data_IF_881929418475
#
_entry.id   IF_881929418475
#
_cell.length_a   1.000
_cell.length_b   1.000
_cell.length_c   1.000
_cell.angle_alpha   90.00
_cell.angle_beta   90.00
_cell.angle_gamma   90.00
#
_symmetry.space_group_name_H-M   'P 1'
#
loop_
_entity.id
_entity.type
_entity.pdbx_description
1 polymer ?
#
# COMPACT_ATOMS: atom_id res chain seq x y z
N UNK A 1 -32.79 -14.56 8.49
CA UNK A 1 -33.30 -13.42 8.69
C UNK A 1 -32.26 -12.36 8.86
N UNK A 2 -31.55 -11.74 8.36
CA UNK A 2 -30.44 -10.38 7.55
C UNK A 2 -31.05 -9.32 7.79
N UNK A 3 -32.24 -8.89 8.71
CA UNK A 3 -32.83 -7.59 8.91
C UNK A 3 -34.16 -7.05 8.58
N UNK A 4 -34.63 -5.89 8.68
CA UNK A 4 -35.34 -5.55 8.21
C UNK A 4 -35.23 -4.22 7.86
N UNK A 5 -35.41 -3.67 6.67
CA UNK A 5 -35.22 -2.34 6.31
C UNK A 5 -36.44 -1.80 6.46
N UNK A 6 -36.72 -0.37 6.85
CA UNK A 6 -37.65 0.92 7.00
C UNK A 6 -37.34 2.12 5.99
N UNK A 7 -38.34 3.12 5.60
CA UNK A 7 -38.66 4.04 4.85
C UNK A 7 -37.36 4.79 5.66
N UNK A 8 -36.75 4.90 6.85
CA UNK A 8 -36.19 5.75 7.50
C UNK A 8 -34.76 5.43 7.13
N UNK A 9 -34.53 3.88 7.10
CA UNK A 9 -33.11 3.39 6.68
C UNK A 9 -32.55 3.82 5.01
N UNK A 10 -33.36 4.09 4.43
CA UNK A 10 -33.37 4.39 3.11
C UNK A 10 -33.60 6.27 2.86
N UNK A 11 -33.79 7.20 3.62
CA UNK A 11 -33.81 7.74 3.92
C UNK A 11 -32.67 8.84 4.51
N UNK A 12 -32.58 8.23 5.47
CA UNK A 12 -31.37 8.33 6.77
C UNK A 12 -30.66 7.56 6.34
N UNK A 13 -29.80 7.44 4.83
CA UNK A 13 -28.31 6.29 4.36
C UNK A 13 -27.21 7.00 5.19
N UNK A 14 -26.38 6.29 6.54
CA UNK A 14 -25.56 6.67 6.96
C UNK A 14 -23.97 5.96 5.81
N UNK A 15 -23.67 7.05 5.43
CA UNK A 15 -22.26 6.68 4.63
C UNK A 15 -21.41 6.10 5.44
N UNK A 16 -20.77 5.02 4.83
CA UNK A 16 -19.76 4.42 5.53
C UNK A 16 -18.44 5.17 5.58
N UNK A 17 -17.86 5.40 6.62
CA UNK A 17 -16.64 6.20 7.45
C UNK A 17 -15.61 5.24 7.14
N UNK A 18 -14.58 6.21 5.94
CA UNK A 18 -13.22 5.07 5.60
C UNK A 18 -11.93 5.86 5.76
N UNK A 19 -10.62 5.21 5.68
CA UNK A 19 -9.68 5.93 6.03
C UNK A 19 -9.05 5.55 4.62
N UNK A 20 -8.60 6.18 4.03
CA UNK A 20 -7.68 5.53 2.54
C UNK A 20 -6.12 5.51 3.19
N UNK A 21 -5.58 4.08 2.27
CA UNK A 21 -4.26 4.09 2.60
C UNK A 21 -3.38 3.67 1.24
N UNK A 22 -2.22 4.50 0.98
CA UNK A 22 -1.68 3.84 -0.08
C UNK A 22 -2.05 4.26 -1.26
N UNK A 23 -2.55 5.10 -1.48
CA UNK A 23 -3.78 5.47 -2.68
C UNK A 23 -4.62 6.84 -2.54
N UNK A 24 -4.93 7.66 -3.42
CA UNK A 24 -5.84 8.11 -3.65
C UNK A 24 -6.23 8.75 -4.70
N UNK A 25 -6.45 7.69 -5.61
CA UNK A 25 -6.93 7.79 -6.57
C UNK A 25 -8.54 6.99 -6.68
N UNK A 26 -9.25 7.48 -7.22
CA UNK A 26 -10.84 6.72 -7.27
C UNK A 26 -10.99 5.32 -7.98
N UNK A 27 -10.03 5.13 -8.82
CA UNK A 27 -9.45 4.03 -9.93
C UNK A 27 -8.98 2.92 -9.12
N UNK A 28 -8.30 3.04 -8.12
CA UNK A 28 -7.58 2.21 -6.89
C UNK A 28 -8.83 1.79 -6.00
N UNK A 29 -9.63 2.57 -5.51
CA UNK A 29 -10.22 2.43 -4.47
C UNK A 29 -11.64 1.59 -4.74
N UNK A 30 -11.53 0.90 -3.15
CA UNK A 30 -12.79 -0.33 -3.48
C UNK A 30 -14.30 -0.01 -4.65
N UNK A 31 -15.27 -0.89 -4.84
CA UNK A 31 -16.02 -0.57 -5.36
C UNK A 31 -17.17 -0.24 -4.06
N UNK A 32 -18.08 1.20 -4.68
CA UNK A 32 -18.90 1.73 -3.99
C UNK A 32 -18.29 2.69 -2.90
N UNK A 33 -16.97 2.99 -2.91
CA UNK A 33 -15.92 4.21 -2.23
C UNK A 33 -17.07 5.79 -2.53
N UNK A 34 -17.32 5.83 -3.52
CA UNK A 34 -18.24 7.09 -3.84
C UNK A 34 -19.22 7.85 -2.54
N UNK A 35 -20.03 6.24 -2.47
CA UNK A 35 -21.03 6.12 -1.36
C UNK A 35 -20.61 6.61 0.17
N UNK A 36 -19.43 6.42 0.46
CA UNK A 36 -18.37 6.47 2.06
C UNK A 36 -18.36 7.86 1.97
N UNK A 37 -17.72 8.46 2.98
CA UNK A 37 -17.70 9.40 3.83
C UNK A 37 -15.71 9.36 4.24
N UNK A 38 -14.78 10.06 2.99
CA UNK A 38 -13.50 9.60 3.66
C UNK A 38 -12.78 10.52 4.64
N UNK A 39 -12.76 10.26 5.51
CA UNK A 39 -12.15 11.17 6.76
C UNK A 39 -10.78 10.77 6.86
N UNK A 40 -9.92 10.18 6.29
CA UNK A 40 -8.20 10.61 6.29
C UNK A 40 -7.82 9.52 4.69
N UNK A 41 -6.78 10.41 4.38
CA UNK A 41 -6.00 9.68 3.25
C UNK A 41 -4.54 9.92 3.65
N UNK A 42 -3.95 8.69 3.73
CA UNK A 42 -2.66 8.28 4.01
C UNK A 42 -1.51 7.89 3.01
N UNK A 43 -0.75 8.59 2.31
CA UNK A 43 -0.47 8.51 1.23
C UNK A 43 1.18 8.50 0.84
N UNK A 44 2.12 8.16 0.10
CA UNK A 44 3.05 8.60 -0.36
C UNK A 44 3.42 8.82 -2.33
N UNK A 45 2.07 8.77 -2.68
CA UNK A 45 2.55 8.71 -4.13
C UNK A 45 1.82 10.18 -4.54
N UNK A 46 1.72 10.26 -5.79
CA UNK A 46 1.58 11.83 -6.54
C UNK A 46 0.55 11.86 -5.76
N UNK A 47 -0.13 13.27 -5.65
CA UNK A 47 -1.58 13.67 -5.76
C UNK A 47 -2.17 13.21 -6.58
N UNK A 48 -3.39 12.37 -6.33
CA UNK A 48 -4.62 12.70 -7.94
C UNK A 48 -5.64 13.12 -8.14
N UNK A 49 -6.52 12.52 -8.45
CA UNK A 49 -8.14 13.36 -9.02
C UNK A 49 -8.97 13.18 -7.84
N UNK A 50 -8.94 12.27 -6.57
CA UNK A 50 -9.92 12.30 -5.87
C UNK A 50 -10.72 13.18 -4.92
N UNK A 51 -11.66 13.77 -5.73
CA UNK A 51 -12.82 14.46 -4.76
C UNK A 51 -13.53 13.96 -3.46
N UNK A 52 -13.55 15.51 -2.30
CA UNK A 52 -14.03 14.62 -0.93
C UNK A 52 -15.16 15.80 -0.76
N UNK A 53 -16.25 15.44 -0.14
CA UNK A 53 -17.31 16.17 -0.02
C UNK A 53 -16.78 17.18 0.97
N UNK A 54 -16.29 17.28 1.53
CA UNK A 54 -15.50 18.12 2.92
C UNK A 54 -13.92 18.07 3.41
N UNK A 55 -13.90 18.69 4.81
CA UNK A 55 -12.75 18.83 4.69
C UNK A 55 -12.23 17.28 5.49
N UNK A 56 -10.53 16.75 5.10
CA UNK A 56 -10.06 15.44 5.46
C UNK A 56 -9.17 16.17 6.00
N UNK A 57 -8.53 14.91 6.93
CA UNK A 57 -7.16 15.41 7.34
C UNK A 57 -6.45 14.39 5.94
N UNK A 58 -5.17 14.79 5.59
CA UNK A 58 -4.68 14.38 4.13
C UNK A 58 -3.38 14.57 4.74
N UNK A 59 -2.54 13.32 4.57
CA UNK A 59 -0.91 13.38 5.03
C UNK A 59 -0.06 12.39 3.79
N UNK A 60 0.25 13.46 2.81
CA UNK A 60 1.37 12.63 1.68
C UNK A 60 2.32 13.21 1.82
N UNK A 61 3.86 12.09 1.98
CA UNK A 61 4.80 12.71 2.32
C UNK A 61 5.67 11.74 0.66
N UNK A 62 6.56 12.69 0.44
CA UNK A 62 7.61 12.18 -0.60
C UNK A 62 8.47 11.22 -0.08
N UNK A 63 7.66 10.10 0.39
CA UNK A 63 9.07 8.90 1.08
C UNK A 63 8.78 7.59 0.33
N UNK A 64 9.88 6.42 0.34
CA UNK A 64 9.47 5.16 -0.74
C UNK A 64 8.04 4.30 -0.19
N UNK A 65 7.75 4.29 0.68
CA UNK A 65 6.34 3.59 1.52
C UNK A 65 5.30 4.10 2.56
N UNK A 66 4.47 3.97 2.19
CA UNK A 66 2.92 4.72 3.13
C UNK A 66 3.51 4.04 4.61
N UNK A 67 4.22 2.92 4.66
CA UNK A 67 4.70 2.12 5.71
C UNK A 67 5.73 2.94 6.82
N UNK A 68 6.47 3.84 6.17
CA UNK A 68 7.07 4.59 6.94
C UNK A 68 6.35 5.97 7.58
N UNK A 69 5.30 6.21 6.65
CA UNK A 69 4.70 7.49 7.63
C UNK A 69 3.77 6.81 8.75
N UNK A 70 2.86 5.48 8.42
CA UNK A 70 2.51 4.88 9.28
C UNK A 70 3.37 4.97 10.74
N UNK A 71 4.33 4.89 10.64
CA UNK A 71 5.65 3.89 11.79
C UNK A 71 6.09 5.84 12.33
N UNK A 72 5.78 6.64 12.06
CA UNK A 72 6.05 8.27 12.18
C UNK A 72 4.98 8.61 12.91
N UNK A 73 4.00 8.29 12.42
CA UNK A 73 2.55 8.12 13.51
C UNK A 73 2.08 7.51 14.70
N UNK A 74 3.41 6.63 14.75
CA UNK A 74 2.80 5.66 15.72
C UNK A 74 3.63 6.93 17.06
N UNK A 75 4.76 7.58 16.41
CA UNK A 75 5.99 8.10 17.46
C UNK A 75 5.31 9.45 17.76
N UNK A 76 4.59 10.01 17.23
CA UNK A 76 3.96 11.48 16.92
C UNK A 76 2.58 10.99 18.64
N UNK A 77 2.01 10.32 18.07
CA UNK A 77 1.25 10.14 18.70
C UNK A 77 1.24 9.18 19.71
N UNK A 78 2.94 9.01 20.22
CA UNK A 78 3.49 8.24 21.65
C UNK A 78 2.86 6.74 21.61
N UNK A 79 2.39 6.24 20.51
CA UNK A 79 2.01 4.62 20.66
C UNK A 79 2.98 3.70 20.37
N UNK A 80 3.05 3.21 21.12
CA UNK A 80 4.10 1.41 21.21
C UNK A 80 4.14 0.95 19.94
N UNK A 81 4.92 0.58 18.91
CA UNK A 81 4.80 -0.27 17.91
C UNK A 81 5.13 -1.86 18.09
N UNK A 82 4.11 -2.87 18.59
CA UNK A 82 4.61 -3.98 18.77
C UNK A 82 5.07 -5.12 18.15
N UNK A 83 5.41 -6.04 17.66
CA UNK A 83 6.66 -6.70 17.12
C UNK A 83 5.77 -7.34 15.79
N UNK A 84 4.77 -7.67 16.08
CA UNK A 84 4.15 -8.45 14.86
C UNK A 84 3.81 -7.07 13.89
N UNK A 85 3.28 -5.81 14.45
CA UNK A 85 3.00 -4.33 13.45
C UNK A 85 3.79 -4.00 13.07
N UNK A 86 5.51 -4.35 13.75
CA UNK A 86 6.82 -3.69 13.18
C UNK A 86 7.06 -4.95 12.02
N UNK A 87 7.01 -5.95 12.02
CA UNK A 87 6.91 -6.80 10.91
C UNK A 87 6.54 -6.63 10.23
N UNK A 88 5.09 -6.14 9.70
CA UNK A 88 4.16 -5.70 9.12
C UNK A 88 4.66 -4.37 8.21
N UNK A 89 4.57 -3.47 9.09
CA UNK A 89 5.13 -2.41 8.24
C UNK A 89 6.72 -2.30 7.14
N UNK A 90 7.26 -3.15 8.03
CA UNK A 90 8.93 -3.30 7.80
C UNK A 90 8.73 -3.66 6.27
N UNK A 91 7.97 -4.97 6.43
CA UNK A 91 7.94 -5.95 5.27
C UNK A 91 7.24 -5.27 3.71
N UNK A 92 5.93 -4.05 4.10
CA UNK A 92 5.71 -3.58 3.13
C UNK A 92 6.88 -2.24 3.11
N UNK A 93 7.51 -1.60 3.80
CA UNK A 93 8.95 -0.81 3.22
C UNK A 93 9.53 -2.01 2.62
N UNK A 94 10.30 -3.01 3.03
CA UNK A 94 11.35 -3.54 1.76
C UNK A 94 10.65 -3.70 0.52
N UNK A 95 9.32 -4.15 0.80
CA UNK A 95 8.60 -4.38 -0.71
C UNK A 95 8.69 -3.30 -1.72
N UNK A 96 8.06 -2.22 -1.12
CA UNK A 96 7.94 -0.83 -2.00
C UNK A 96 9.03 -0.19 -2.41
N UNK A 97 10.65 -0.41 -1.53
CA UNK A 97 11.59 -0.08 -1.54
C UNK A 97 12.30 -1.19 -2.11
N UNK A 98 12.03 -1.79 -3.05
CA UNK A 98 12.42 -3.37 -3.38
C UNK A 98 14.45 -3.31 -2.34
N UNK A 99 13.94 -3.47 -0.94
CA UNK A 99 14.95 -3.58 -0.07
C UNK A 99 16.17 -2.26 -0.43
N UNK A 100 15.37 -0.90 -0.48
CA UNK A 100 16.36 -0.13 -0.46
C UNK A 100 16.75 0.32 -1.91
N UNK A 101 16.77 -0.59 -2.67
CA UNK A 101 17.71 -0.34 -4.47
C UNK A 101 16.28 0.19 -4.74
N UNK A 102 14.86 0.95 -5.08
CA UNK A 102 14.32 1.73 -5.67
C UNK A 102 14.92 3.15 -5.69
N UNK A 103 14.59 3.85 -6.94
CA UNK A 103 14.93 5.14 -6.73
C UNK A 103 14.02 6.01 -5.72
N UNK A 104 12.77 5.46 -5.36
CA UNK A 104 11.77 5.98 -4.44
C UNK A 104 12.47 6.44 -2.83
N UNK A 105 13.49 5.46 -2.54
CA UNK A 105 13.63 5.19 -1.55
C UNK A 105 14.26 5.86 -1.01
N UNK A 106 14.21 6.82 0.61
CA UNK A 106 14.70 7.70 1.06
C UNK A 106 15.78 7.59 2.78
N UNK A 107 16.52 8.41 2.94
CA UNK A 107 17.12 7.85 4.21
C UNK A 107 15.91 7.31 5.29
N UNK A 108 14.42 8.01 5.33
CA UNK A 108 13.74 8.37 6.14
C UNK A 108 13.25 6.81 6.34
N UNK A 109 12.99 5.92 4.80
CA UNK A 109 12.69 4.61 4.98
C UNK A 109 13.47 3.77 5.45
N UNK A 110 14.91 4.12 4.90
CA UNK A 110 15.91 3.15 5.74
C UNK A 110 16.04 3.00 7.19
N UNK A 111 16.29 4.26 7.76
CA UNK A 111 16.40 4.19 9.14
C UNK A 111 15.01 4.04 10.17
N UNK A 112 13.87 4.24 9.89
CA UNK A 112 12.41 3.32 9.89
C UNK A 112 12.44 1.91 9.45
N UNK A 113 13.00 1.11 8.94
CA UNK A 113 13.21 0.09 8.40
C UNK A 113 14.55 -0.52 9.56
N UNK A 114 15.29 0.12 9.89
CA UNK A 114 16.01 -0.50 10.86
C UNK A 114 15.47 -0.59 11.97
N UNK A 115 14.97 0.47 12.37
CA UNK A 115 14.34 0.65 13.94
C UNK A 115 13.06 -0.67 14.16
N UNK A 116 12.16 -0.79 13.16
CA UNK A 116 11.35 -1.45 12.55
C UNK A 116 11.79 -2.80 12.55
N UNK A 117 13.28 -3.60 12.40
CA UNK A 117 13.70 -4.87 12.37
C UNK A 117 13.95 -4.81 13.62
N UNK A 118 14.47 -4.14 14.78
CA UNK A 118 15.10 -4.25 16.33
C UNK A 118 13.84 -4.15 16.85
N UNK A 119 12.64 -3.99 16.69
CA UNK A 119 10.94 -4.04 17.55
C UNK A 119 10.40 -5.40 16.84
N UNK A 120 10.77 -5.84 15.83
CA UNK A 120 10.64 -7.32 15.33
C UNK A 120 11.11 -8.11 15.55
N UNK A 121 12.51 -8.22 16.08
CA UNK A 121 13.61 -8.99 16.49
C UNK A 121 13.86 -9.79 15.35
N UNK A 122 13.98 -9.14 13.81
CA UNK A 122 14.41 -10.20 13.10
C UNK A 122 15.74 -9.25 11.96
N UNK A 123 16.30 -9.47 11.16
CA UNK A 123 17.60 -9.12 10.05
C UNK A 123 16.67 -9.17 8.67
N UNK A 124 17.17 -8.03 8.64
CA UNK A 124 17.00 -7.38 7.62
C UNK A 124 16.97 -8.28 6.16
N UNK A 125 17.82 -8.92 5.77
CA UNK A 125 18.28 -9.73 4.40
C UNK A 125 17.76 -10.75 5.14
N UNK A 126 17.87 -11.73 5.97
CA UNK A 126 16.83 -12.74 5.65
C UNK A 126 15.77 -12.66 5.91
N UNK A 127 14.80 -11.61 6.41
CA UNK A 127 13.43 -11.40 6.73
C UNK A 127 13.21 -11.23 5.01
N UNK A 128 13.61 -9.81 4.26
CA UNK A 128 13.68 -9.69 3.03
C UNK A 128 13.58 -11.03 1.87
N UNK A 129 14.65 -12.03 1.92
CA UNK A 129 14.76 -13.43 1.38
C UNK A 129 13.23 -14.24 1.70
N UNK A 130 13.03 -14.75 2.96
CA UNK A 130 12.21 -15.23 3.26
C UNK A 130 10.68 -14.47 2.56
N UNK A 131 10.27 -13.10 3.05
CA UNK A 131 9.21 -12.74 1.81
C UNK A 131 9.01 -12.93 0.82
N UNK A 132 10.26 -12.60 -0.24
CA UNK A 132 10.48 -12.47 -1.24
C UNK A 132 9.49 -14.06 -1.81
N UNK A 133 10.79 -14.76 -1.33
CA UNK A 133 10.55 -16.13 -2.10
C UNK A 133 9.46 -16.85 -1.41
N UNK A 134 8.41 -16.22 -0.60
CA UNK A 134 7.01 -16.78 0.19
C UNK A 134 6.13 -16.24 -1.08
N UNK A 135 6.26 -15.36 -1.43
CA UNK A 135 5.52 -14.20 -2.38
C UNK A 135 5.74 -14.59 -4.21
N UNK A 136 7.24 -15.02 -4.15
CA UNK A 136 7.41 -15.36 -5.73
C UNK A 136 7.13 -17.20 -5.82
N UNK A 137 5.94 -17.64 -5.35
CA UNK A 137 5.86 -19.21 -5.90
C UNK A 137 5.22 -19.09 -7.38
N UNK A 138 6.24 -19.56 -7.98
CA UNK A 138 5.73 -20.11 -9.50
C UNK A 138 5.11 -21.38 -9.92
N UNK A 139 4.82 -22.33 -8.59
CA UNK A 139 4.22 -23.53 -8.27
C UNK A 139 2.92 -23.46 -9.67
N UNK A 140 2.79 -24.24 -10.43
CA UNK A 140 1.55 -24.41 -11.05
C UNK A 140 1.41 -23.13 -11.86
N UNK A 141 2.28 -22.13 -11.95
CA UNK A 141 1.73 -21.20 -12.97
C UNK A 141 2.80 -21.46 -14.45
N UNK A 142 1.94 -21.30 -15.61
CA UNK A 142 2.85 -21.68 -17.13
C UNK A 142 3.74 -20.16 -17.38
N UNK A 143 4.64 -20.18 -18.20
CA UNK A 143 5.21 -18.59 -18.56
C UNK A 143 4.53 -18.08 -19.04
N UNK A 144 3.33 -17.85 -19.78
CA UNK A 144 2.26 -16.87 -20.05
C UNK A 144 1.46 -16.20 -18.86
N UNK A 145 1.67 -17.14 -17.57
CA UNK A 145 0.69 -16.87 -16.50
C UNK A 145 1.36 -15.63 -15.59
N UNK A 146 2.95 -16.22 -15.37
CA UNK A 146 3.95 -15.73 -15.31
C UNK A 146 4.30 -13.54 -16.24
N UNK A 147 4.29 -14.27 -16.91
CA UNK A 147 4.56 -13.03 -17.88
C UNK A 147 3.47 -11.87 -17.40
N UNK A 148 2.27 -12.11 -17.90
CA UNK A 148 0.53 -11.81 -18.15
C UNK A 148 0.90 -10.86 -16.39
N UNK A 149 1.51 -11.41 -14.96
CA UNK A 149 1.24 -11.17 -13.91
C UNK A 149 1.14 -9.90 -13.46
N UNK A 150 2.23 -8.90 -14.20
CA UNK A 150 2.37 -7.39 -14.14
C UNK A 150 2.71 -6.84 -15.42
N UNK A 151 1.60 -7.11 -16.37
CA UNK A 151 1.93 -6.64 -17.64
C UNK A 151 1.09 -5.52 -18.29
N UNK A 152 1.68 -4.33 -18.25
CA UNK A 152 0.78 -3.35 -18.69
C UNK A 152 1.02 -2.79 -20.04
N UNK A 153 -0.36 -2.17 -20.96
CA UNK A 153 0.16 -1.85 -22.29
C UNK A 153 -0.04 -0.58 -22.06
N UNK A 154 0.53 -0.34 -22.85
CA UNK A 154 1.17 1.15 -22.95
C UNK A 154 0.92 2.11 -24.78
N UNK A 155 0.72 3.45 -24.67
CA UNK A 155 0.60 4.30 -26.36
C UNK A 155 1.59 5.17 -25.97
N UNK A 156 2.46 4.58 -27.31
CA UNK A 156 3.59 5.67 -27.76
C UNK A 156 2.79 6.35 -29.38
N UNK A 157 2.59 7.49 -29.53
CA UNK A 157 1.92 8.28 -30.74
C UNK A 157 0.76 7.03 -31.12
N UNK A 158 0.82 6.06 -32.34
CA UNK A 158 0.17 4.99 -32.94
C UNK A 158 0.91 3.72 -32.00
N UNK A 159 2.18 4.12 -31.64
CA UNK A 159 2.62 2.23 -31.44
C UNK A 159 2.10 2.03 -29.95
N UNK A 160 1.44 0.87 -29.99
CA UNK A 160 1.58 -0.15 -29.22
C UNK A 160 2.20 -0.74 -28.80
N UNK A 161 2.74 -0.44 -27.50
CA UNK A 161 4.25 -2.22 -26.63
C UNK A 161 3.27 -1.90 -25.60
N UNK A 162 3.89 -3.35 -25.31
CA UNK A 162 3.51 -4.13 -23.86
C UNK A 162 5.23 -3.97 -22.61
N UNK A 163 4.65 -3.81 -21.45
CA UNK A 163 5.78 -4.15 -20.48
C UNK A 163 5.16 -5.30 -19.20
N UNK A 164 6.59 -6.31 -19.29
CA UNK A 164 5.82 -6.99 -18.14
C UNK A 164 7.02 -6.87 -17.08
N UNK A 165 6.44 -6.66 -15.84
CA UNK A 165 7.57 -6.91 -14.81
C UNK A 165 7.36 -7.71 -13.97
N UNK A 166 9.12 -8.29 -13.86
CA UNK A 166 8.99 -9.70 -12.76
C UNK A 166 9.84 -9.23 -11.54
N UNK A 167 9.48 -9.45 -10.32
CA UNK A 167 10.26 -8.96 -9.39
C UNK A 167 11.43 -10.58 -8.89
N UNK A 168 12.61 -10.82 -9.15
CA UNK A 168 12.91 -11.94 -8.74
C UNK A 168 14.17 -11.54 -7.86
N UNK A 169 14.46 -11.86 -6.52
CA UNK A 169 15.54 -11.92 -5.77
C UNK A 169 16.63 -13.04 -6.24
N UNK A 170 17.31 -12.66 -7.21
CA UNK A 170 18.63 -13.72 -7.30
C UNK A 170 19.51 -13.93 -6.10
N UNK A 171 20.12 -14.85 -5.82
CA UNK A 171 21.15 -15.68 -4.51
C UNK A 171 21.70 -15.07 -5.32
#
# INVERSE_FOLDING_TARGET
>A
YCGMVSRRNIIALRKRRIILVDHNEATQAVEGFDQAEILEIIDHHRIGSLETSGPVYFRNQPVGCTATIIAQMYDENGVEIRPQIAGLLLAAILSDTLVFRSPTCTPVDVSTAHRLAKIAGVEIDAFASEMFEAGEKLDGKTPEEVFLQDFKVFMCGDVRFGVAQGSYMTR
#
